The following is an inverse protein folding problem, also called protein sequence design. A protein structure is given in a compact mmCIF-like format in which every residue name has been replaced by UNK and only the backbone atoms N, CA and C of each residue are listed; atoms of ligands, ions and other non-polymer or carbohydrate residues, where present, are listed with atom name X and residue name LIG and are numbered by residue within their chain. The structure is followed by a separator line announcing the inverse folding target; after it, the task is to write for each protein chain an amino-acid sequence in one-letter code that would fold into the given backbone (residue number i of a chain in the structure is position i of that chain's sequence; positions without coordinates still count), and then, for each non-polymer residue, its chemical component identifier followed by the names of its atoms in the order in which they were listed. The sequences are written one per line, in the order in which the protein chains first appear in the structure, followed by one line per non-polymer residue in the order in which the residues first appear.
data_IF_938397245821
#
_entry.id   IF_938397245821
#
_cell.length_a   1.000
_cell.length_b   1.000
_cell.length_c   1.000
_cell.angle_alpha   90.00
_cell.angle_beta   90.00
_cell.angle_gamma   90.00
#
_symmetry.space_group_name_H-M   'P 1'
#
loop_
_entity.id
_entity.type
_entity.pdbx_description
1 polymer ?
#
# COMPACT_ATOMS: atom_id res chain seq x y z
N UNK A 1 -13.03 -1.48 -27.55
CA UNK A 1 -13.94 -0.20 -26.89
C UNK A 1 -12.97 0.08 -25.55
N UNK A 2 -11.89 0.74 -25.34
CA UNK A 2 -11.17 1.06 -24.30
C UNK A 2 -12.02 2.09 -23.92
N UNK A 3 -12.75 1.55 -23.06
CA UNK A 3 -13.67 2.75 -21.65
C UNK A 3 -12.29 3.30 -21.38
N UNK A 4 -12.39 4.76 -21.81
CA UNK A 4 -11.35 5.58 -21.41
C UNK A 4 -11.27 5.37 -20.01
N UNK A 5 -9.54 5.81 -19.42
CA UNK A 5 -9.39 5.68 -18.08
C UNK A 5 -10.45 6.78 -17.50
N UNK A 6 -11.71 6.77 -16.53
CA UNK A 6 -12.37 7.76 -16.76
C UNK A 6 -11.95 8.41 -15.38
N UNK A 7 -11.11 9.65 -15.81
CA UNK A 7 -10.62 10.09 -15.07
C UNK A 7 -11.84 11.04 -13.73
N UNK A 8 -12.10 10.70 -12.44
CA UNK A 8 -13.16 10.82 -12.09
C UNK A 8 -12.54 11.21 -10.59
N UNK A 9 -13.24 12.28 -9.77
CA UNK A 9 -12.65 12.31 -8.30
C UNK A 9 -12.67 10.82 -7.66
N UNK A 10 -13.31 10.21 -8.03
CA UNK A 10 -12.65 8.63 -7.48
C UNK A 10 -11.34 8.05 -7.89
N UNK A 11 -11.12 8.29 -9.19
CA UNK A 11 -10.04 7.87 -9.40
C UNK A 11 -9.13 8.94 -9.27
N UNK A 12 -9.11 10.13 -8.56
CA UNK A 12 -7.88 10.80 -7.73
C UNK A 12 -7.99 10.34 -6.36
N UNK A 13 -9.17 10.22 -5.63
CA UNK A 13 -8.93 9.46 -4.92
C UNK A 13 -8.09 7.89 -4.48
N UNK A 14 -8.25 7.15 -5.76
CA UNK A 14 -7.86 6.06 -5.69
C UNK A 14 -6.22 6.16 -5.73
N UNK A 15 -5.84 7.17 -6.37
CA UNK A 15 -4.69 7.44 -6.80
C UNK A 15 -3.95 8.03 -5.41
N UNK A 16 -4.68 9.34 -4.93
CA UNK A 16 -3.92 9.39 -3.44
C UNK A 16 -3.83 8.02 -2.57
N UNK A 17 -4.68 7.61 -1.80
CA UNK A 17 -4.50 6.53 -1.46
C UNK A 17 -3.57 5.28 -2.15
N UNK A 18 -3.30 5.22 -3.05
CA UNK A 18 -1.58 4.97 -3.62
C UNK A 18 -0.59 5.32 -3.15
N UNK A 19 -0.58 6.95 -3.35
CA UNK A 19 0.53 7.53 -2.66
C UNK A 19 0.69 7.57 -1.13
N UNK A 20 -0.56 7.67 -0.77
CA UNK A 20 -0.21 7.17 0.80
C UNK A 20 0.25 6.01 1.28
N UNK A 21 0.22 4.77 0.83
CA UNK A 21 0.76 3.70 1.38
C UNK A 21 2.04 3.93 0.47
N UNK A 22 2.33 4.50 -0.44
CA UNK A 22 4.05 4.24 -1.04
C UNK A 22 4.48 5.17 0.39
N UNK A 23 4.25 6.43 0.90
CA UNK A 23 4.93 7.04 1.76
C UNK A 23 4.63 6.28 3.24
N UNK A 24 3.59 5.72 3.36
CA UNK A 24 3.99 4.83 4.77
C UNK A 24 4.70 3.67 4.56
N UNK A 25 5.44 2.80 3.49
CA UNK A 25 5.51 1.48 3.36
C UNK A 25 7.11 2.11 2.56
N UNK A 26 7.33 3.11 2.21
CA UNK A 26 8.67 3.63 1.09
C UNK A 26 8.52 2.76 0.28
N UNK A 27 7.75 1.51 0.02
CA UNK A 27 7.68 0.76 -1.73
C UNK A 27 7.18 1.64 -2.80
N UNK A 28 7.58 1.45 -3.84
CA UNK A 28 7.39 1.64 -5.37
C UNK A 28 5.39 1.02 -5.16
N UNK A 29 4.80 1.52 -5.60
CA UNK A 29 3.67 1.41 -6.11
C UNK A 29 3.53 -0.17 -7.28
N UNK A 30 4.57 0.08 -8.15
CA UNK A 30 4.31 -1.85 -8.81
C UNK A 30 5.81 -1.59 -8.35
N UNK A 31 6.12 -2.93 -7.82
CA UNK A 31 7.94 -3.60 -7.97
C UNK A 31 7.67 -4.75 -8.63
N UNK A 32 9.18 -5.08 -9.32
CA UNK A 32 9.34 -6.37 -9.97
C UNK A 32 9.58 -7.43 -8.34
N UNK A 33 8.49 -8.42 -9.25
CA UNK A 33 8.74 -9.95 -8.21
C UNK A 33 9.97 -10.54 -8.22
N UNK A 34 10.42 -11.02 -7.11
CA UNK A 34 11.78 -11.27 -7.34
C UNK A 34 11.77 -13.00 -7.52
N UNK A 35 10.41 -13.37 -6.98
CA UNK A 35 10.19 -14.79 -7.15
C UNK A 35 9.43 -14.94 -8.43
N UNK A 36 8.81 -14.39 -9.23
CA UNK A 36 8.33 -14.38 -10.48
C UNK A 36 8.69 -13.26 -11.55
N UNK A 37 9.67 -13.25 -11.75
CA UNK A 37 10.62 -11.92 -12.78
C UNK A 37 9.36 -11.36 -14.09
N UNK A 38 8.58 -11.75 -14.67
CA UNK A 38 7.57 -11.22 -15.25
C UNK A 38 6.70 -10.50 -14.47
N UNK A 39 6.06 -10.63 -12.84
CA UNK A 39 5.30 -10.37 -12.54
C UNK A 39 5.15 -9.05 -11.83
N UNK A 40 4.44 -8.33 -12.00
CA UNK A 40 4.64 -6.76 -10.84
C UNK A 40 3.56 -7.85 -9.82
N UNK A 41 3.83 -6.96 -8.73
CA UNK A 41 3.70 -7.21 -7.31
C UNK A 41 2.93 -5.25 -6.98
N UNK A 42 1.65 -5.12 -7.00
CA UNK A 42 1.14 -4.04 -7.05
C UNK A 42 1.36 -4.09 -5.39
N UNK A 43 1.61 -2.49 -4.61
CA UNK A 43 1.32 -2.41 -3.13
C UNK A 43 -0.14 -2.51 -2.59
N UNK A 44 -1.06 -2.09 -3.54
CA UNK A 44 -3.00 -2.61 -3.53
C UNK A 44 -2.67 -4.11 -2.76
N UNK A 45 -2.09 -5.05 -3.59
CA UNK A 45 -2.16 -6.48 -3.02
C UNK A 45 -1.52 -6.14 -1.24
N UNK A 46 -0.46 -6.08 -1.13
CA UNK A 46 0.61 -6.00 0.09
C UNK A 46 -0.29 -5.62 1.49
N UNK A 47 -1.33 -4.08 0.64
CA UNK A 47 -2.19 -3.41 1.51
C UNK A 47 -3.06 -4.43 2.16
N UNK A 48 -3.75 -5.01 0.81
CA UNK A 48 -5.22 -5.71 0.70
C UNK A 48 -4.92 -7.30 1.69
N UNK A 49 -3.57 -7.64 1.69
CA UNK A 49 -2.98 -9.09 2.46
C UNK A 49 -2.81 -8.45 3.84
N UNK A 50 -2.42 -7.70 4.73
CA UNK A 50 -2.48 -7.09 5.46
C UNK A 50 -3.99 -6.47 6.23
N UNK A 51 -4.58 -6.50 5.65
CA UNK A 51 -5.98 -5.91 6.04
C UNK A 51 -6.94 -7.77 6.33
N UNK A 52 -6.06 -8.30 6.00
CA UNK A 52 -6.94 -9.84 6.01
C UNK A 52 -6.09 -10.73 7.04
N UNK A 53 -4.77 -10.44 7.45
CA UNK A 53 -4.34 -11.20 8.68
C UNK A 53 -5.34 -10.75 9.85
N UNK A 54 -4.72 -12.53 10.78
CA UNK A 54 -5.97 -12.06 12.12
C UNK A 54 -5.16 -11.00 13.22
N UNK A 55 -3.98 -10.02 12.92
CA UNK A 55 -3.73 -8.94 13.58
C UNK A 55 -2.68 -8.00 12.17
N UNK A 56 -4.05 -7.14 11.37
CA UNK A 56 -3.93 -6.42 11.26
C UNK A 56 -2.36 -5.20 11.20
N UNK A 57 -2.89 -4.77 12.84
CA UNK A 57 -1.93 -3.50 13.12
C UNK A 57 -0.35 -4.32 13.21
N UNK A 58 0.33 -5.86 14.13
CA UNK A 58 1.17 -5.78 13.74
C UNK A 58 1.96 -6.31 12.03
N UNK A 59 1.09 -6.77 11.43
CA UNK A 59 1.18 -7.25 10.23
C UNK A 59 1.37 -5.49 9.43
N UNK A 60 0.72 -4.64 9.57
CA UNK A 60 1.03 -3.10 9.13
C UNK A 60 2.13 -2.13 9.59
N UNK A 61 2.62 -2.73 10.90
CA UNK A 61 3.79 -2.36 11.54
C UNK A 61 5.18 -3.30 10.93
N UNK A 62 4.96 -3.83 10.85
CA UNK A 62 6.17 -5.15 9.97
C UNK A 62 6.66 -4.78 8.16
N UNK A 63 5.17 -3.60 7.95
CA UNK A 63 5.74 -2.61 6.30
C UNK A 63 6.03 -1.47 6.09
N UNK A 64 5.82 -0.58 7.42
CA UNK A 64 6.13 0.38 7.56
C UNK A 64 7.59 0.68 7.16
N UNK A 65 7.80 1.54 6.70
CA UNK A 65 9.34 2.42 6.31
C UNK A 65 9.74 2.03 7.73
N UNK A 66 10.66 1.29 7.58
CA UNK A 66 12.04 1.77 8.80
C UNK A 66 13.07 2.91 8.74
N UNK A 67 12.62 3.86 7.87
CA UNK A 67 13.32 4.89 8.11
C UNK A 67 12.79 6.25 9.04
N UNK A 68 11.26 5.61 8.85
CA UNK A 68 10.23 6.48 10.23
C UNK A 68 10.60 6.23 11.46
N UNK A 69 11.24 4.90 11.94
CA UNK A 69 11.63 4.95 13.20
C UNK A 69 11.04 4.59 14.28
N UNK A 70 9.31 4.53 13.94
CA UNK A 70 8.67 4.61 14.91
C UNK A 70 8.48 6.42 15.30
N UNK A 71 8.60 7.07 14.91
CA UNK A 71 8.27 8.35 14.51
C UNK A 71 7.32 8.39 13.90
N UNK A 72 5.78 7.73 14.64
CA UNK A 72 4.63 8.17 14.45
C UNK A 72 3.52 7.55 15.53
N UNK A 73 2.66 8.07 15.83
CA UNK A 73 1.55 7.39 16.62
C UNK A 73 0.89 6.09 16.08
N UNK A 74 0.84 4.73 16.52
CA UNK A 74 0.56 3.59 16.09
C UNK A 74 -0.57 3.63 16.92
N UNK A 75 -1.34 4.48 17.94
CA UNK A 75 -1.99 4.42 18.90
C UNK A 75 -3.62 4.66 18.08
N UNK A 76 -3.34 5.41 16.81
CA UNK A 76 -4.08 6.06 15.73
C UNK A 76 -4.16 5.24 14.70
N UNK A 77 -3.12 4.25 14.25
CA UNK A 77 -3.39 3.31 13.19
C UNK A 77 -4.83 2.24 12.92
N UNK A 78 -5.45 1.60 14.21
CA UNK A 78 -6.22 0.90 14.46
C UNK A 78 -7.41 1.71 15.68
N UNK A 79 -8.38 1.80 15.34
CA UNK A 79 -9.74 2.07 16.05
C UNK A 79 -10.56 1.13 15.45
#
# INVERSE_FOLDING_TARGET
SVKELQVTPKTDVFAFGVVLAELITGQRALTRDNNEPPKLKSLITVVNKIFREEDPESALEAVVDGNLRGSYPMEDVCK
#
